data_IF_863269244165
#
_entry.id   IF_863269244165
#
_cell.length_a   1.000
_cell.length_b   1.000
_cell.length_c   1.000
_cell.angle_alpha   90.00
_cell.angle_beta   90.00
_cell.angle_gamma   90.00
#
_symmetry.space_group_name_H-M   'P 1'
#
loop_
_entity.id
_entity.type
_entity.pdbx_description
1 polymer ?
#
# COMPACT_ATOMS: atom_id res chain seq x y z
N UNK A 1 -21.52 -10.33 -15.18
CA UNK A 1 -20.11 -10.61 -15.11
C UNK A 1 -19.18 -9.36 -15.08
N UNK A 2 -19.29 -8.46 -14.44
CA UNK A 2 -18.64 -7.08 -15.32
C UNK A 2 -18.42 -6.54 -13.44
N UNK A 3 -19.45 -6.36 -12.64
CA UNK A 3 -19.34 -5.16 -11.10
C UNK A 3 -18.08 -5.58 -10.32
N UNK A 4 -18.10 -6.93 -10.08
CA UNK A 4 -16.99 -7.89 -9.50
C UNK A 4 -15.42 -6.73 -9.74
N UNK A 5 -14.93 -6.95 -11.04
CA UNK A 5 -13.69 -6.46 -11.18
C UNK A 5 -13.26 -4.92 -10.68
N UNK A 6 -14.48 -3.81 -11.10
CA UNK A 6 -14.11 -2.55 -10.87
C UNK A 6 -14.49 -2.69 -9.36
N UNK A 7 -15.20 -3.63 -8.43
CA UNK A 7 -15.13 -3.22 -7.07
C UNK A 7 -14.07 -3.54 -6.60
N UNK A 8 -12.83 -4.36 -7.16
CA UNK A 8 -12.11 -5.14 -7.06
C UNK A 8 -10.53 -4.20 -6.94
N UNK A 9 -10.75 -3.54 -8.33
CA UNK A 9 -10.16 -2.40 -8.54
C UNK A 9 -9.93 -1.21 -7.81
N UNK A 10 -11.01 -0.98 -7.46
CA UNK A 10 -11.24 0.28 -6.04
C UNK A 10 -10.96 -0.25 -4.75
N UNK A 11 -11.28 -1.49 -4.45
CA UNK A 11 -10.38 -1.64 -3.23
C UNK A 11 -8.94 -1.75 -3.00
N UNK A 12 -8.35 -1.86 -4.08
CA UNK A 12 -6.95 -1.81 -4.47
C UNK A 12 -6.47 -0.02 -4.23
N UNK A 13 -7.26 0.67 -5.04
CA UNK A 13 -6.79 2.08 -4.93
C UNK A 13 -7.18 2.46 -3.56
N UNK A 14 -8.11 2.12 -2.95
CA UNK A 14 -8.57 2.31 -1.25
C UNK A 14 -7.57 2.33 -0.27
N UNK A 15 -6.51 0.81 -0.73
CA UNK A 15 -5.35 0.53 0.16
C UNK A 15 -4.16 1.02 0.25
N UNK A 16 -3.95 1.41 -1.68
CA UNK A 16 -2.68 2.19 -1.88
C UNK A 16 -2.92 3.29 -0.90
N UNK A 17 -4.32 4.14 -1.37
CA UNK A 17 -4.34 5.50 -0.66
C UNK A 17 -4.08 5.35 0.81
N UNK A 18 -4.49 4.53 1.61
CA UNK A 18 -4.47 4.34 2.93
C UNK A 18 -3.23 4.36 3.62
N UNK A 19 -2.03 3.11 2.81
CA UNK A 19 -1.19 3.01 3.15
C UNK A 19 -0.19 4.30 2.45
N UNK A 20 -0.44 5.11 2.09
CA UNK A 20 0.43 6.73 1.59
C UNK A 20 -0.12 7.74 2.65
N UNK A 21 -1.49 7.25 2.99
CA UNK A 21 -2.23 8.36 3.99
C UNK A 21 -1.18 7.97 5.50
N UNK A 22 -1.25 6.67 5.79
CA UNK A 22 -0.31 6.12 7.20
C UNK A 22 1.29 6.79 6.91
N UNK A 23 1.94 6.54 5.85
CA UNK A 23 3.11 6.89 5.63
C UNK A 23 3.65 8.43 5.44
N UNK A 24 2.64 8.98 5.11
CA UNK A 24 3.05 10.49 5.71
C UNK A 24 2.73 10.91 7.04
N UNK A 25 1.51 10.79 7.36
CA UNK A 25 1.27 10.40 8.70
C UNK A 25 2.47 10.21 9.58
N UNK A 26 3.20 9.08 9.15
CA UNK A 26 4.74 8.57 9.76
C UNK A 26 6.15 9.69 9.78
N UNK A 27 6.02 10.45 8.66
CA UNK A 27 6.58 11.03 7.88
C UNK A 27 7.69 10.61 7.18
N UNK A 28 7.41 9.30 6.60
CA UNK A 28 8.41 8.36 5.80
C UNK A 28 7.95 9.06 3.98
N UNK A 29 8.97 9.08 3.69
CA UNK A 29 8.98 8.85 1.72
C UNK A 29 8.21 7.73 1.70
N UNK A 30 8.10 7.31 -0.33
CA UNK A 30 7.97 6.52 -0.24
C UNK A 30 9.18 4.81 -0.57
N UNK A 31 10.40 5.81 -0.90
CA UNK A 31 11.50 5.59 -0.86
C UNK A 31 11.98 4.72 1.04
N UNK A 32 11.84 5.73 1.60
CA UNK A 32 11.97 5.21 3.14
C UNK A 32 11.19 4.00 3.47
N UNK A 33 10.05 3.67 3.02
CA UNK A 33 9.08 2.52 3.47
C UNK A 33 9.70 1.60 2.75
N UNK A 34 9.82 1.21 1.36
CA UNK A 34 10.81 0.81 0.56
C UNK A 34 11.94 -0.05 1.42
N UNK A 35 12.80 1.16 1.43
CA UNK A 35 14.11 0.06 2.31
C UNK A 35 13.61 -0.14 3.95
N UNK A 36 12.70 0.06 4.63
CA UNK A 36 12.44 -0.52 5.61
C UNK A 36 11.64 -1.80 5.14
N UNK A 37 10.58 -1.47 4.19
CA UNK A 37 10.16 -3.20 3.80
C UNK A 37 11.50 -4.28 2.94
N UNK A 38 12.96 -3.63 3.09
CA UNK A 38 13.97 -4.42 2.95
C UNK A 38 14.16 -4.92 1.10
N UNK A 39 13.41 -3.64 0.50
CA UNK A 39 13.21 -3.51 -1.12
C UNK A 39 14.56 -2.40 -1.81
N UNK A 40 15.05 -2.29 -2.51
CA UNK A 40 16.13 -1.49 -2.70
C UNK A 40 15.30 -0.61 -4.15
N UNK A 41 14.47 -0.17 -4.49
CA UNK A 41 14.02 0.59 -5.25
C UNK A 41 12.59 0.86 -4.91
N UNK A 42 12.20 2.29 -5.06
CA UNK A 42 10.89 2.78 -4.78
C UNK A 42 9.44 2.29 -6.13
N UNK A 43 9.90 1.21 -6.49
CA UNK A 43 8.69 1.27 -7.87
C UNK A 43 7.96 0.69 -6.96
N UNK A 44 8.17 -0.71 -6.28
CA UNK A 44 6.67 -1.11 -5.67
C UNK A 44 6.12 -0.40 -4.66
N UNK A 45 6.54 0.31 -3.98
CA UNK A 45 5.35 0.99 -3.26
C UNK A 45 5.08 2.50 -4.19
N UNK A 46 5.85 2.97 -4.94
CA UNK A 46 5.36 3.79 -5.89
C UNK A 46 3.78 3.11 -6.71
N UNK A 47 4.29 2.74 -7.34
CA UNK A 47 2.90 1.68 -7.82
C UNK A 47 1.72 0.92 -7.60
N UNK A 48 2.10 0.33 -6.36
CA UNK A 48 1.04 0.14 -5.54
C UNK A 48 0.04 0.88 -4.68
N UNK A 49 0.45 2.24 -4.33
CA UNK A 49 0.20 3.12 -3.60
C UNK A 49 -0.82 4.10 -5.04
N UNK A 50 -0.07 3.98 -6.02
CA UNK A 50 -1.08 4.40 -7.16
C UNK A 50 -2.20 3.33 -7.97
N UNK A 51 -2.18 2.32 -7.64
CA UNK A 51 -2.38 1.04 -8.34
C UNK A 51 -2.14 1.52 -10.26
N UNK A 52 -1.22 1.55 -10.38
CA UNK A 52 -0.60 1.51 -11.51
C UNK A 52 -0.23 0.52 -11.97
N UNK A 53 -0.59 0.31 -13.52
CA UNK A 53 -0.73 -0.88 -13.90
C UNK A 53 -0.95 -1.94 -13.46
N UNK A 54 -2.35 -2.32 -12.46
CA UNK A 54 -2.62 -3.12 -11.21
C UNK A 54 -2.05 -3.47 -10.45
N UNK A 55 -0.77 -2.96 -10.50
CA UNK A 55 -0.02 -3.09 -8.95
C UNK A 55 -0.41 -2.98 -7.81
N UNK A 56 -0.59 -3.54 -7.13
CA UNK A 56 -1.13 -3.21 -5.33
C UNK A 56 0.13 -4.44 -3.94
N UNK A 57 -0.34 -3.92 -3.06
CA UNK A 57 0.54 -4.62 -1.99
C UNK A 57 -0.46 -6.23 -1.82
N UNK A 58 0.19 -6.79 -1.84
CA UNK A 58 -0.40 -8.48 -1.21
C UNK A 58 -0.31 -7.98 0.61
N UNK A 59 -0.84 -9.46 0.79
CA UNK A 59 -1.06 -9.29 2.34
C UNK A 59 0.16 -9.38 3.18
N UNK A 60 1.58 -9.89 2.45
CA UNK A 60 2.87 -9.42 3.36
C UNK A 60 3.03 -8.25 3.38
N UNK A 61 2.85 -7.83 2.11
CA UNK A 61 3.61 -6.21 2.21
C UNK A 61 2.99 -5.12 3.24
N UNK A 62 1.37 -6.26 3.57
CA UNK A 62 0.30 -4.97 4.00
C UNK A 62 1.18 -5.32 5.89
N UNK A 63 1.24 -6.55 6.09
CA UNK A 63 1.58 -7.24 6.85
C UNK A 63 2.84 -6.48 7.85
N UNK A 64 3.56 -6.27 6.56
CA UNK A 64 5.28 -5.57 6.83
C UNK A 64 5.26 -4.17 6.92
N UNK A 65 4.00 -3.44 6.26
CA UNK A 65 3.67 -2.18 5.99
C UNK A 65 3.24 -1.73 7.54
N UNK A 66 2.25 -2.45 8.05
CA UNK A 66 1.62 -2.13 9.14
C UNK A 66 2.41 -2.02 10.39
N UNK A 67 3.52 -3.12 10.50
CA UNK A 67 4.62 -2.62 11.60
C UNK A 67 5.48 -1.97 11.61
N UNK A 68 5.90 -1.49 9.80
CA UNK A 68 6.54 -0.46 10.15
C UNK A 68 6.07 1.03 10.41
N UNK A 69 4.60 1.20 10.14
CA UNK A 69 3.77 2.38 10.29
C UNK A 69 3.45 2.39 12.01
N UNK A 70 3.60 0.84 12.48
CA UNK A 70 3.16 1.00 13.82
C UNK A 70 1.09 1.41 13.76
N UNK A 71 1.05 0.74 13.22
CA UNK A 71 -0.59 0.60 13.14
C UNK A 71 -1.13 -0.79 13.06
N UNK A 72 -2.95 -0.61 13.54
CA UNK A 72 -3.15 -1.85 12.76
C UNK A 72 -3.51 -2.05 11.68
N UNK A 73 -3.37 -3.49 11.05
CA UNK A 73 -3.14 -3.62 9.64
C UNK A 73 -4.57 -3.51 8.93
N UNK A 74 -6.00 -3.68 9.43
CA UNK A 74 -7.40 -3.19 9.51
C UNK A 74 -7.67 -1.93 9.11
N UNK A 75 -6.25 -0.58 9.21
CA UNK A 75 -6.56 0.47 8.90
C UNK A 75 -6.15 0.72 7.81
N UNK A 76 -5.18 -0.18 6.75
CA UNK A 76 -5.00 -0.68 5.65
C UNK A 76 -6.24 -0.79 4.90
N UNK A 77 -6.89 -1.39 5.37
CA UNK A 77 -7.83 -1.88 4.46
C UNK A 77 -9.51 -0.94 4.33
N UNK A 78 -9.53 -0.41 5.64
CA UNK A 78 -10.79 0.25 5.93
C UNK A 78 -11.00 1.77 4.56
#
# INVERSE_FOLDING_TARGET
>A
MIFFENEIDEFYIKIGRNVKKYREKKGLTQLQLSYEMNYKSVSLVSAAELYKNKKHFNIEHLYKISKILEIDIEKLLK
#
